data_IF_254013736387
#
_entry.id   IF_254013736387
#
_cell.length_a   1.000
_cell.length_b   1.000
_cell.length_c   1.000
_cell.angle_alpha   90.00
_cell.angle_beta   90.00
_cell.angle_gamma   90.00
#
_symmetry.space_group_name_H-M   'P 1'
#
loop_
_entity.id
_entity.type
_entity.pdbx_description
1 polymer ?
#
# COMPACT_ATOMS: atom_id res chain seq x y z
N UNK A 1 -29.19 52.14 -10.81
CA UNK A 1 -29.42 51.13 -11.11
C UNK A 1 -27.91 50.26 -10.51
N UNK A 2 -27.47 50.01 -9.55
CA UNK A 2 -25.57 49.41 -9.85
C UNK A 2 -25.95 47.79 -9.14
N UNK A 3 -25.85 46.81 -9.88
CA UNK A 3 -25.77 45.32 -9.84
C UNK A 3 -24.75 44.50 -9.23
N UNK A 4 -24.80 44.62 -7.56
CA UNK A 4 -23.24 43.64 -7.33
C UNK A 4 -23.61 42.39 -7.53
N UNK A 5 -21.65 42.18 -8.54
CA UNK A 5 -21.81 40.72 -8.49
C UNK A 5 -21.05 40.00 -7.13
N UNK A 6 -21.71 39.50 -6.39
CA UNK A 6 -21.64 38.32 -5.35
C UNK A 6 -21.06 37.04 -5.78
N UNK A 7 -19.66 37.36 -6.11
CA UNK A 7 -18.15 36.41 -6.89
C UNK A 7 -18.14 34.82 -5.14
N UNK A 8 -19.19 33.98 -5.04
CA UNK A 8 -19.16 32.84 -4.66
C UNK A 8 -17.89 32.20 -4.55
N UNK A 9 -16.82 32.65 -3.36
CA UNK A 9 -15.80 31.10 -3.32
C UNK A 9 -16.44 29.93 -2.83
N UNK A 10 -16.31 29.19 -3.74
CA UNK A 10 -16.77 27.73 -2.69
C UNK A 10 -16.21 26.60 -3.64
N UNK A 11 -14.69 26.08 -2.98
CA UNK A 11 -14.40 24.82 -3.63
C UNK A 11 -12.80 24.70 -2.98
N UNK A 12 -12.48 25.07 -2.36
CA UNK A 12 -11.07 24.31 -1.73
C UNK A 12 -10.80 23.37 -0.72
N UNK A 13 -12.30 22.98 -0.12
CA UNK A 13 -12.04 22.57 1.19
C UNK A 13 -12.55 20.93 0.87
N UNK A 14 -13.13 20.56 -0.17
CA UNK A 14 -13.33 19.18 -0.42
C UNK A 14 -12.17 18.27 -0.77
N UNK A 15 -11.19 18.91 -1.48
CA UNK A 15 -10.22 18.32 -1.95
C UNK A 15 -8.91 17.74 -1.10
N UNK A 16 -9.08 18.39 -0.30
CA UNK A 16 -8.16 18.85 0.93
C UNK A 16 -8.41 16.89 1.74
N UNK A 17 -9.22 17.22 1.79
CA UNK A 17 -10.15 16.13 2.76
C UNK A 17 -10.32 14.56 2.17
N UNK A 18 -10.42 14.66 0.57
CA UNK A 18 -10.50 13.43 0.11
C UNK A 18 -9.17 13.08 -0.30
N UNK A 19 -8.03 14.04 0.13
CA UNK A 19 -6.36 13.41 -0.17
C UNK A 19 -6.27 12.78 0.83
N UNK A 20 -6.74 13.39 2.10
CA UNK A 20 -6.15 12.79 3.68
C UNK A 20 -6.47 11.45 3.91
N UNK A 21 -8.05 11.26 2.86
CA UNK A 21 -8.60 10.28 3.87
C UNK A 21 -7.97 8.95 2.57
N UNK A 22 -7.17 9.23 1.40
CA UNK A 22 -6.61 8.45 0.25
C UNK A 22 -5.28 7.90 1.12
N UNK A 23 -4.57 8.90 1.92
CA UNK A 23 -3.21 8.87 2.43
C UNK A 23 -3.63 7.79 3.90
N UNK A 24 -4.68 8.41 4.73
CA UNK A 24 -4.90 7.38 5.87
C UNK A 24 -5.39 5.91 5.29
N UNK A 25 -6.03 5.50 3.78
CA UNK A 25 -6.60 4.41 3.69
C UNK A 25 -5.22 3.39 3.10
N UNK A 26 -3.93 3.94 2.48
CA UNK A 26 -3.26 3.94 2.05
C UNK A 26 -1.91 3.45 2.66
N UNK A 27 -1.92 3.97 4.11
CA UNK A 27 -1.02 3.78 5.37
C UNK A 27 -1.81 2.43 6.08
N UNK A 28 -3.19 2.81 6.32
CA UNK A 28 -3.64 1.61 6.98
C UNK A 28 -3.30 0.25 6.57
N UNK A 29 -3.40 0.01 4.99
CA UNK A 29 -3.90 -0.72 4.24
C UNK A 29 -2.23 -1.51 4.46
N UNK A 30 -1.02 -0.27 4.02
CA UNK A 30 0.41 -0.98 4.22
C UNK A 30 0.50 -1.09 5.87
N UNK A 31 0.74 -0.94 6.56
CA UNK A 31 0.49 -0.90 7.95
C UNK A 31 -0.03 -2.61 8.19
N UNK A 32 -1.13 -2.58 8.09
CA UNK A 32 -2.26 -4.15 7.84
C UNK A 32 -0.85 -5.04 6.86
N UNK A 33 -0.85 -4.80 5.45
CA UNK A 33 0.27 -6.26 5.26
C UNK A 33 1.29 -6.38 5.59
N UNK A 34 2.44 -5.22 6.53
CA UNK A 34 3.45 -5.35 7.25
C UNK A 34 2.74 -6.64 8.29
N UNK A 35 2.15 -6.12 9.12
CA UNK A 35 1.56 -6.97 9.91
C UNK A 35 1.50 -8.37 10.04
N UNK A 36 0.46 -8.76 8.50
CA UNK A 36 0.52 -10.08 8.37
C UNK A 36 1.71 -10.59 7.95
N UNK A 37 2.61 -10.22 6.86
CA UNK A 37 3.84 -10.73 6.70
C UNK A 37 4.71 -10.85 7.99
N UNK A 38 4.69 -10.31 8.94
CA UNK A 38 4.96 -10.76 10.27
C UNK A 38 4.30 -12.11 10.86
N UNK A 39 3.06 -12.00 10.68
CA UNK A 39 2.24 -12.91 11.52
C UNK A 39 2.60 -14.17 10.17
N UNK A 40 2.77 -13.91 9.03
CA UNK A 40 3.49 -15.20 8.43
C UNK A 40 4.53 -15.59 8.47
N UNK A 41 5.72 -14.50 9.33
CA UNK A 41 6.95 -15.08 8.93
C UNK A 41 6.91 -15.86 10.87
N UNK A 42 6.10 -15.54 11.18
CA UNK A 42 5.80 -15.98 12.66
C UNK A 42 5.37 -17.49 13.23
N UNK A 43 4.57 -17.80 12.06
CA UNK A 43 3.85 -18.97 11.67
C UNK A 43 5.06 -20.04 11.32
N UNK A 44 5.82 -19.30 10.42
CA UNK A 44 6.46 -20.71 9.86
C UNK A 44 7.96 -20.48 10.94
N UNK A 45 8.31 -19.84 11.26
CA UNK A 45 9.10 -19.90 12.60
C UNK A 45 8.94 -21.26 13.49
N UNK A 46 7.92 -20.47 14.04
CA UNK A 46 7.24 -21.46 15.21
C UNK A 46 6.54 -23.10 14.78
N UNK A 47 6.64 -23.05 13.42
CA UNK A 47 6.38 -24.63 12.85
C UNK A 47 4.63 -24.64 12.49
N UNK A 48 4.34 -23.54 12.80
CA UNK A 48 2.39 -23.70 13.16
C UNK A 48 1.41 -23.96 11.53
N UNK A 49 0.25 -24.26 11.88
CA UNK A 49 -0.31 -24.72 10.52
C UNK A 49 -0.57 -23.40 9.61
N UNK A 50 0.32 -23.24 8.37
CA UNK A 50 0.12 -22.24 7.43
C UNK A 50 -1.11 -22.22 6.70
N UNK A 51 -2.01 -22.90 6.93
CA UNK A 51 -3.19 -23.01 6.23
C UNK A 51 -3.96 -21.93 7.31
N UNK A 52 -3.82 -21.99 7.97
CA UNK A 52 -4.85 -21.11 8.53
C UNK A 52 -4.39 -19.70 8.49
N UNK A 53 -3.33 -19.04 7.56
CA UNK A 53 -2.77 -17.68 6.56
C UNK A 53 -3.73 -17.90 5.41
N UNK A 54 -4.36 -18.40 4.93
CA UNK A 54 -5.07 -18.67 3.95
C UNK A 54 -5.93 -16.88 3.50
N UNK A 55 -6.86 -17.18 4.38
CA UNK A 55 -7.63 -15.58 4.31
C UNK A 55 -6.93 -14.38 4.71
N UNK A 56 -5.43 -14.31 5.43
CA UNK A 56 -4.95 -12.90 5.36
C UNK A 56 -4.27 -12.69 4.36
N UNK A 57 -3.65 -13.91 4.06
CA UNK A 57 -2.97 -14.07 2.57
C UNK A 57 -3.71 -13.22 1.38
N UNK A 58 -4.96 -13.77 1.81
CA UNK A 58 -6.10 -13.46 0.01
C UNK A 58 -6.25 -11.99 0.62
N UNK A 59 -6.53 -11.29 1.73
CA UNK A 59 -6.52 -9.82 2.04
C UNK A 59 -5.53 -8.94 2.01
N UNK A 60 -4.05 -9.67 1.76
CA UNK A 60 -3.13 -8.82 1.42
C UNK A 60 -3.27 -8.35 0.21
N UNK A 61 -3.33 -9.92 -1.10
CA UNK A 61 -3.52 -9.74 -2.15
C UNK A 61 -4.60 -8.66 -3.05
N UNK A 62 -5.61 -8.68 -2.26
CA UNK A 62 -6.56 -7.55 -2.30
C UNK A 62 -6.33 -6.56 -2.17
N UNK A 63 -5.79 -5.96 -1.04
CA UNK A 63 -5.41 -4.78 -0.84
C UNK A 63 -4.23 -4.39 -1.37
N UNK A 64 -3.44 -5.22 -1.81
CA UNK A 64 -2.24 -4.90 -3.37
C UNK A 64 -2.63 -4.97 -4.31
N UNK A 65 -3.35 -5.34 -4.85
CA UNK A 65 -4.50 -4.94 -6.18
C UNK A 65 -5.08 -3.50 -6.49
N UNK A 66 -5.81 -3.10 -4.54
CA UNK A 66 -6.14 -1.61 -5.22
C UNK A 66 -4.76 -0.63 -4.76
N UNK A 67 -4.27 -1.02 -4.66
CA UNK A 67 -3.03 -0.27 -3.80
C UNK A 67 -2.48 0.86 -5.20
N UNK A 68 -2.11 0.85 -6.09
CA UNK A 68 -2.06 1.71 -7.30
C UNK A 68 -3.36 2.58 -7.76
N UNK A 69 -4.38 2.48 -6.96
CA UNK A 69 -5.87 3.49 -6.95
C UNK A 69 -5.25 4.30 -6.06
N UNK A 70 -4.67 4.45 -5.25
CA UNK A 70 -4.33 4.65 -3.54
C UNK A 70 -3.42 5.95 -3.44
N UNK A 71 -2.76 5.87 -5.14
CA UNK A 71 -1.72 6.85 -5.15
C UNK A 71 -2.14 7.94 -6.16
N UNK A 72 -3.35 8.75 -6.21
CA UNK A 72 -3.33 9.80 -6.65
C UNK A 72 -2.65 11.19 -6.33
N UNK A 73 -1.90 11.55 -8.36
CA UNK A 73 -0.90 12.91 -7.71
C UNK A 73 -1.09 13.74 -6.65
N UNK A 74 -2.08 14.28 -6.39
CA UNK A 74 -2.43 15.43 -4.85
C UNK A 74 -1.76 14.28 -3.53
N UNK A 75 -1.43 13.24 -3.67
CA UNK A 75 -1.46 12.65 -2.42
C UNK A 75 0.35 11.90 -2.45
N UNK A 76 0.56 12.22 -3.10
CA UNK A 76 2.08 11.97 -3.47
C UNK A 76 3.20 13.58 -2.98
N UNK A 77 2.73 14.64 -2.81
CA UNK A 77 3.15 15.61 -2.43
C UNK A 77 1.94 16.92 -1.79
N UNK A 78 2.06 15.70 -0.91
CA UNK A 78 1.51 16.84 0.40
C UNK A 78 2.39 17.85 0.88
N UNK A 79 1.83 19.21 1.31
CA UNK A 79 2.61 20.66 1.41
C UNK A 79 3.33 20.36 2.51
N UNK A 80 2.75 18.99 3.81
CA UNK A 80 3.65 18.76 4.32
C UNK A 80 4.65 18.15 4.64
N UNK A 81 5.71 18.18 4.90
CA UNK A 81 7.34 17.12 4.58
C UNK A 81 6.57 15.52 5.23
N UNK A 82 7.17 14.76 4.12
CA UNK A 82 6.91 13.51 4.81
C UNK A 82 6.88 13.31 6.14
N UNK A 83 6.20 12.02 6.60
CA UNK A 83 6.46 11.44 7.86
C UNK A 83 5.03 10.71 8.13
N UNK A 84 4.77 10.58 8.93
CA UNK A 84 4.06 9.74 9.95
C UNK A 84 2.71 10.28 10.41
N UNK A 85 2.56 11.37 10.75
CA UNK A 85 0.97 11.70 11.10
C UNK A 85 0.02 12.04 9.86
N UNK A 86 -0.89 12.11 10.71
CA UNK A 86 -2.16 12.57 9.41
C UNK A 86 -1.94 13.44 8.58
N UNK A 87 -2.68 13.01 7.26
CA UNK A 87 -2.27 14.23 6.24
C UNK A 87 -0.48 14.13 5.49
N UNK A 88 0.39 13.04 6.47
CA UNK A 88 1.33 12.47 5.52
C UNK A 88 1.71 11.86 5.29
N UNK A 89 2.68 11.63 4.24
CA UNK A 89 3.49 10.21 3.83
C UNK A 89 4.73 10.09 3.46
N UNK A 90 4.72 8.58 3.81
CA UNK A 90 6.30 8.27 2.76
C UNK A 90 6.25 7.89 1.29
N UNK A 91 5.50 7.91 0.64
CA UNK A 91 5.37 7.73 -0.54
C UNK A 91 5.91 9.02 -1.47
N UNK A 92 6.52 8.81 -2.29
CA UNK A 92 7.48 9.47 -2.97
C UNK A 92 6.71 9.71 -4.65
N UNK A 93 6.80 11.38 -4.94
CA UNK A 93 6.18 11.62 -6.40
C UNK A 93 6.99 11.10 -7.42
N UNK A 94 8.22 10.37 -7.06
CA UNK A 94 8.45 9.02 -7.89
C UNK A 94 7.62 8.10 -8.72
N UNK A 95 6.43 8.36 -8.01
CA UNK A 95 5.50 6.83 -8.36
C UNK A 95 4.68 7.91 -9.75
N UNK A 96 4.46 9.25 -9.57
CA UNK A 96 3.82 9.62 -10.90
C UNK A 96 4.77 9.60 -12.22
N UNK A 97 6.17 9.74 -11.92
CA UNK A 97 6.99 9.88 -13.22
C UNK A 97 6.79 7.97 -13.78
N UNK A 98 6.54 7.46 -12.96
CA UNK A 98 6.82 5.65 -13.01
C UNK A 98 5.72 4.72 -13.04
N UNK A 99 4.71 5.29 -13.09
CA UNK A 99 3.21 4.67 -12.48
C UNK A 99 3.51 3.16 -13.14
N UNK A 100 3.88 2.98 -15.17
CA UNK A 100 4.07 1.95 -15.14
C UNK A 100 4.48 0.72 -13.82
N UNK A 101 5.58 1.64 -14.03
CA UNK A 101 6.51 0.64 -13.01
C UNK A 101 6.31 0.09 -11.94
N UNK A 102 5.18 1.01 -10.85
CA UNK A 102 4.77 1.08 -9.33
C UNK A 102 4.03 0.42 -9.88
N UNK A 103 2.93 0.44 -11.04
CA UNK A 103 1.80 -0.45 -11.24
C UNK A 103 2.70 -2.29 -11.39
N UNK A 104 3.64 -2.14 -12.17
CA UNK A 104 4.30 -3.69 -12.44
C UNK A 104 5.06 -4.70 -11.06
N UNK A 105 5.21 -3.44 -10.51
CA UNK A 105 5.39 -3.74 -8.69
C UNK A 105 4.20 -4.62 -7.89
N UNK A 106 3.48 -3.45 -8.43
CA UNK A 106 2.45 -3.89 -7.53
C UNK A 106 1.61 -5.57 -7.93
N UNK A 107 1.77 -5.90 -9.30
CA UNK A 107 1.60 -7.00 -9.80
C UNK A 107 2.45 -7.78 -9.42
N UNK A 108 3.29 -7.71 -9.70
CA UNK A 108 4.51 -8.87 -9.23
C UNK A 108 4.14 -9.00 -7.52
N UNK A 109 4.21 -8.57 -6.55
CA UNK A 109 3.75 -8.48 -5.53
C UNK A 109 2.27 -9.47 -5.08
N UNK A 110 1.45 -9.01 -6.05
CA UNK A 110 0.58 -10.18 -6.15
C UNK A 110 0.21 -11.73 -6.12
N UNK A 111 1.57 -11.81 -7.46
CA UNK A 111 1.68 -12.74 -8.36
C UNK A 111 2.58 -13.79 -7.32
N UNK A 112 3.79 -12.69 -6.47
CA UNK A 112 4.49 -13.50 -4.94
C UNK A 112 3.18 -14.27 -3.99
N UNK A 113 2.22 -13.16 -3.70
CA UNK A 113 1.33 -13.84 -2.45
C UNK A 113 0.73 -15.02 -3.10
N UNK A 114 -0.06 -14.78 -4.38
CA UNK A 114 -0.34 -16.39 -5.12
C UNK A 114 0.42 -17.59 -4.49
N UNK A 115 1.67 -17.30 -5.46
CA UNK A 115 2.81 -18.80 -5.06
C UNK A 115 2.29 -18.56 -3.32
N UNK A 116 3.07 -18.02 -2.60
CA UNK A 116 3.08 -18.00 -0.96
C UNK A 116 1.63 -18.58 -0.50
N UNK A 117 0.41 -18.47 -1.48
CA UNK A 117 -0.75 -18.90 -0.81
C UNK A 117 -1.36 -20.24 -1.16
N UNK A 118 -0.69 -20.90 -2.10
CA UNK A 118 -0.20 -21.79 -2.45
C UNK A 118 0.54 -22.88 -1.79
N UNK A 119 1.26 -22.43 -1.39
CA UNK A 119 2.52 -22.97 -0.56
C UNK A 119 2.00 -23.06 0.86
N UNK A 120 0.93 -22.08 1.24
CA UNK A 120 0.02 -22.26 2.75
C UNK A 120 -0.87 -23.39 2.72
N UNK A 121 -1.70 -23.72 1.35
CA UNK A 121 -2.89 -24.48 1.36
C UNK A 121 -2.72 -25.60 1.21
N UNK A 122 -0.50 -25.95 0.82
CA UNK A 122 -0.30 -27.23 0.99
C UNK A 122 0.48 -27.31 2.30
N UNK A 123 0.33 -26.65 3.20
CA UNK A 123 0.94 -26.29 4.51
C UNK A 123 2.46 -26.25 4.85
N UNK A 124 2.98 -26.13 3.83
CA UNK A 124 4.40 -25.96 3.50
C UNK A 124 5.21 -24.80 2.65
N UNK A 125 5.06 -23.59 3.57
CA UNK A 125 5.66 -22.37 3.46
C UNK A 125 6.67 -22.49 4.05
N UNK A 126 8.03 -22.04 2.91
CA UNK A 126 9.51 -22.40 2.96
C UNK A 126 10.40 -20.99 3.46
N UNK A 127 10.94 -20.85 4.80
CA UNK A 127 11.38 -19.31 4.84
C UNK A 127 11.89 -18.77 3.76
N UNK A 128 12.40 -19.92 2.26
CA UNK A 128 13.44 -18.95 1.43
C UNK A 128 12.14 -18.00 0.50
N UNK A 129 10.61 -19.15 0.33
CA UNK A 129 9.72 -18.58 -0.21
C UNK A 129 8.88 -17.00 0.74
N UNK A 130 9.16 -17.35 2.05
CA UNK A 130 8.80 -16.16 2.76
C UNK A 130 9.71 -14.64 2.51
N UNK A 131 11.48 -15.18 2.20
CA UNK A 131 12.07 -14.23 1.82
C UNK A 131 12.25 -13.58 0.53
N UNK A 132 11.73 -14.55 -1.19
CA UNK A 132 11.30 -14.06 -1.53
C UNK A 132 10.07 -12.93 -1.87
N UNK A 133 9.22 -13.73 -1.17
CA UNK A 133 8.17 -12.57 -1.54
C UNK A 133 8.09 -11.35 -0.38
N UNK A 134 8.76 -11.80 0.81
CA UNK A 134 9.25 -10.02 1.22
C UNK A 134 10.17 -9.12 0.45
N UNK A 135 10.87 -9.34 -0.25
CA UNK A 135 11.54 -9.16 -1.31
C UNK A 135 11.14 -7.99 -2.20
N UNK A 136 9.93 -8.81 -2.32
CA UNK A 136 9.09 -7.31 -3.51
C UNK A 136 8.50 -6.46 -2.81
N UNK A 137 8.72 -6.09 -1.29
CA UNK A 137 8.09 -5.11 -0.66
C UNK A 137 9.53 -4.03 -0.81
N UNK A 138 10.77 -4.77 -0.81
CA UNK A 138 11.78 -4.60 -0.41
C UNK A 138 12.23 -3.47 -2.00
N UNK A 139 11.84 -3.86 -3.13
CA UNK A 139 11.98 -3.76 -4.66
C UNK A 139 11.50 -2.10 -4.77
N UNK A 140 9.98 -2.41 -4.02
CA UNK A 140 8.80 -1.16 -4.35
C UNK A 140 9.88 0.03 -3.18
N UNK A 141 9.71 -0.16 -1.90
CA UNK A 141 9.93 0.92 -0.82
C UNK A 141 11.42 1.21 -1.47
N UNK A 142 12.52 0.90 -2.22
CA UNK A 142 13.65 1.44 -2.58
C UNK A 142 13.32 2.64 -3.35
N UNK A 143 12.16 2.19 -4.51
CA UNK A 143 12.26 3.92 -5.22
C UNK A 143 11.22 4.02 -4.84
N UNK A 144 10.03 3.85 -4.32
CA UNK A 144 8.95 4.89 -4.16
C UNK A 144 8.15 5.19 -2.54
N UNK A 145 8.95 4.87 -1.62
CA UNK A 145 9.29 5.58 -0.70
C UNK A 145 9.90 5.41 0.31
N UNK A 146 10.02 6.98 0.81
CA UNK A 146 11.14 7.80 1.85
C UNK A 146 11.37 6.81 3.05
N UNK A 147 13.05 7.01 3.16
CA UNK A 147 13.43 6.31 4.51
C UNK A 147 13.01 7.23 5.69
#
# INVERSE_FOLDING_TARGET
>A
MMAACAVVALAAGGSALAQDDVIAERRAGLTGLGQSMEAVANTVRSGGDTRALVPRIDAMSAFVTTLPNLVPTPSLTPPQAQGTNPGQTRALAAIDANRADFQTKATNMVAALATLKTAAEAGSISPDLLRTTGGTCGACHQQYRAR
#
